data_IF_553865816298
#
_entry.id   IF_553865816298
#
_cell.length_a   1.000
_cell.length_b   1.000
_cell.length_c   1.000
_cell.angle_alpha   90.00
_cell.angle_beta   90.00
_cell.angle_gamma   90.00
#
_symmetry.space_group_name_H-M   'P 1'
#
loop_
_entity.id
_entity.type
_entity.pdbx_description
1 polymer ?
#
# COMPACT_ATOMS: atom_id res chain seq x y z
N UNK A 1 -16.63 -4.45 24.27
CA UNK A 1 -16.68 -4.37 23.18
C UNK A 1 -15.70 -5.00 22.33
N UNK A 2 -16.37 -5.11 21.21
CA UNK A 2 -15.48 -6.34 20.44
C UNK A 2 -14.65 -4.97 18.86
N UNK A 3 -13.27 -5.36 18.56
CA UNK A 3 -12.96 -4.88 17.53
C UNK A 3 -13.58 -5.20 16.06
N UNK A 4 -13.96 -4.59 15.00
CA UNK A 4 -14.47 -4.62 14.06
C UNK A 4 -13.70 -5.34 12.18
N UNK A 5 -12.42 -4.55 12.76
CA UNK A 5 -11.63 -5.03 11.61
C UNK A 5 -10.38 -4.13 11.81
N UNK A 6 -9.51 -4.01 10.51
CA UNK A 6 -8.42 -3.62 10.23
C UNK A 6 -9.20 -2.08 9.65
N UNK A 7 -8.65 -1.18 10.82
CA UNK A 7 -9.13 0.30 10.12
C UNK A 7 -8.22 1.33 9.08
N UNK A 8 -6.99 1.11 9.16
CA UNK A 8 -5.55 1.77 8.98
C UNK A 8 -4.43 1.02 8.88
N UNK A 9 -3.47 0.99 8.47
CA UNK A 9 -1.40 0.99 8.73
C UNK A 9 -1.20 2.55 8.90
N UNK A 10 -0.26 2.19 9.58
CA UNK A 10 0.75 3.62 9.09
C UNK A 10 2.49 3.25 8.76
N UNK A 11 2.61 4.00 7.82
CA UNK A 11 3.90 3.37 7.47
C UNK A 11 4.77 5.16 7.53
N UNK A 12 5.40 5.13 8.37
CA UNK A 12 6.77 6.30 8.72
C UNK A 12 7.84 6.41 7.84
N UNK A 13 7.87 7.13 6.65
CA UNK A 13 8.64 7.51 5.36
C UNK A 13 9.68 8.59 5.97
N UNK A 14 10.74 8.34 4.83
CA UNK A 14 11.75 10.00 4.75
C UNK A 14 11.22 10.20 4.00
N UNK A 15 10.54 9.34 2.71
CA UNK A 15 10.11 9.92 1.55
C UNK A 15 8.94 10.29 0.63
N UNK A 16 8.38 11.30 1.84
CA UNK A 16 6.71 11.58 1.84
C UNK A 16 6.59 11.79 0.42
N UNK A 17 7.18 12.39 -0.69
CA UNK A 17 6.40 12.59 -1.82
C UNK A 17 6.58 11.56 -2.98
N UNK A 18 7.43 10.71 -2.58
CA UNK A 18 7.64 9.64 -3.70
C UNK A 18 7.07 8.23 -2.69
N UNK A 19 6.87 8.15 -1.75
CA UNK A 19 5.67 7.41 -1.29
C UNK A 19 4.57 7.77 -1.40
N UNK A 20 3.74 8.81 -1.18
CA UNK A 20 2.51 9.58 -1.93
C UNK A 20 2.67 9.09 -3.04
N UNK A 21 3.41 9.24 -4.66
CA UNK A 21 3.20 8.86 -6.19
C UNK A 21 3.03 7.81 -6.38
N UNK A 22 3.97 6.48 -5.42
CA UNK A 22 3.59 5.70 -5.39
C UNK A 22 2.65 4.96 -5.43
N UNK A 23 1.63 5.62 -3.88
CA UNK A 23 0.31 4.63 -3.73
C UNK A 23 -0.46 5.28 -4.70
N UNK A 24 -0.28 6.49 -4.72
CA UNK A 24 -1.52 7.50 -5.90
C UNK A 24 -1.19 7.37 -7.11
N UNK A 25 -0.11 6.95 -8.05
CA UNK A 25 -0.55 6.60 -9.19
C UNK A 25 -0.50 4.95 -10.00
N UNK A 26 0.22 4.69 -9.16
CA UNK A 26 0.62 2.98 -9.22
C UNK A 26 -0.34 2.15 -8.56
N UNK A 27 -1.02 2.60 -7.60
CA UNK A 27 -1.98 1.61 -6.74
C UNK A 27 -3.40 2.39 -6.66
N UNK A 28 -3.48 3.49 -7.36
CA UNK A 28 -4.28 4.25 -7.96
C UNK A 28 -5.30 4.97 -6.18
N UNK A 29 -4.88 4.37 -5.24
CA UNK A 29 -5.03 5.45 -3.97
C UNK A 29 -5.23 6.45 -3.92
N UNK A 30 -6.37 7.37 -3.34
CA UNK A 30 -6.58 8.94 -3.31
C UNK A 30 -5.81 9.60 -2.07
N UNK A 31 -5.00 9.90 -2.40
CA UNK A 31 -5.12 11.71 -1.44
C UNK A 31 -6.36 11.93 -0.81
N UNK A 32 -6.30 12.13 0.16
CA UNK A 32 -7.86 12.26 0.65
C UNK A 32 -7.68 13.31 2.34
N UNK A 33 -9.01 13.89 2.81
CA UNK A 33 -8.67 14.61 3.82
C UNK A 33 -8.19 14.26 5.34
N UNK A 34 -7.09 14.73 5.45
CA UNK A 34 -6.04 14.60 6.59
C UNK A 34 -6.27 15.97 7.74
N UNK A 35 -6.52 15.42 9.31
CA UNK A 35 -6.68 16.47 10.50
C UNK A 35 -5.55 17.42 10.58
N UNK A 36 -5.98 18.67 10.86
CA UNK A 36 -4.47 19.59 10.83
C UNK A 36 -3.74 19.28 12.17
N UNK A 37 -2.48 17.97 11.77
CA UNK A 37 -1.40 17.65 13.21
C UNK A 37 -0.67 18.32 12.60
N UNK A 38 0.69 18.23 13.37
CA UNK A 38 1.58 19.60 13.77
C UNK A 38 3.09 18.41 13.40
N UNK A 39 2.58 17.59 12.82
CA UNK A 39 3.64 16.87 11.95
C UNK A 39 3.39 16.62 9.97
N UNK A 40 4.40 16.41 9.21
CA UNK A 40 3.92 16.49 7.77
C UNK A 40 3.43 14.72 7.57
N UNK A 41 2.62 14.51 6.46
CA UNK A 41 2.10 13.47 6.51
C UNK A 41 0.92 13.61 5.41
N UNK A 42 0.14 12.35 5.24
CA UNK A 42 -1.10 12.25 4.48
C UNK A 42 -1.55 11.14 4.64
N UNK A 43 -2.83 11.17 4.63
CA UNK A 43 -4.36 9.93 4.55
C UNK A 43 -3.92 9.41 3.19
N UNK A 44 -4.14 8.26 2.77
CA UNK A 44 -4.77 7.57 1.38
C UNK A 44 -5.72 6.98 1.70
N UNK A 45 -6.45 6.85 0.69
CA UNK A 45 -7.82 6.41 0.50
C UNK A 45 -8.06 5.37 -0.94
N UNK A 46 -8.74 4.62 0.04
CA UNK A 46 -9.31 3.08 -0.86
C UNK A 46 -10.68 3.71 -1.00
N UNK A 47 -11.46 3.81 -2.56
CA UNK A 47 -12.70 4.24 -1.75
C UNK A 47 -12.61 5.55 -1.11
N UNK A 48 -13.74 5.32 -0.33
CA UNK A 48 -13.97 6.11 0.69
C UNK A 48 -13.42 5.99 2.10
N UNK A 49 -12.36 5.02 2.16
CA UNK A 49 -11.86 4.50 3.67
C UNK A 49 -10.51 4.95 3.38
N UNK A 50 -10.32 5.56 4.34
CA UNK A 50 -9.07 6.26 4.94
C UNK A 50 -7.65 4.86 5.44
N UNK A 51 -7.26 4.20 4.40
CA UNK A 51 -6.52 2.56 5.03
C UNK A 51 -5.19 3.28 4.99
N UNK A 52 -4.70 4.23 4.75
CA UNK A 52 -3.14 4.43 5.20
C UNK A 52 -2.87 5.75 5.43
N UNK A 53 -2.34 5.70 7.19
CA UNK A 53 -1.34 6.92 7.21
C UNK A 53 -0.39 6.92 7.12
N UNK A 54 0.32 8.17 5.88
CA UNK A 54 1.69 8.41 5.79
C UNK A 54 2.18 9.33 7.23
N UNK A 55 3.11 8.92 7.77
CA UNK A 55 3.70 9.92 8.62
C UNK A 55 4.95 10.61 8.17
N UNK A 56 5.96 11.68 8.21
CA UNK A 56 6.98 11.71 7.90
C UNK A 56 7.56 11.61 8.91
N UNK A 57 9.06 11.17 8.80
CA UNK A 57 9.80 10.97 10.06
C UNK A 57 11.63 11.17 9.45
N UNK A 58 12.10 11.72 9.91
CA UNK A 58 13.73 11.98 9.54
C UNK A 58 14.50 10.63 9.97
N UNK A 59 15.79 9.76 9.39
CA UNK A 59 15.65 8.54 10.15
C UNK A 59 15.31 7.68 10.31
N UNK A 60 14.33 7.04 9.47
CA UNK A 60 13.35 5.96 9.75
C UNK A 60 14.70 5.10 8.51
N UNK A 61 15.20 3.50 9.38
CA UNK A 61 15.79 2.74 8.69
C UNK A 61 15.23 2.26 7.81
N UNK A 62 15.91 2.30 6.06
CA UNK A 62 15.57 1.27 5.36
C UNK A 62 15.60 -0.07 5.69
N UNK A 63 14.26 -0.77 5.61
CA UNK A 63 14.57 -1.89 6.18
C UNK A 63 13.97 -1.63 7.95
N UNK A 64 12.96 -1.54 8.45
CA UNK A 64 12.85 -2.24 9.67
C UNK A 64 12.42 -3.47 9.60
N UNK A 65 12.98 -4.70 10.80
CA UNK A 65 12.94 -5.49 10.99
C UNK A 65 11.19 -6.11 11.53
N UNK A 66 10.00 -5.24 10.82
CA UNK A 66 8.60 -5.69 11.39
C UNK A 66 8.21 -6.94 11.14
N UNK A 67 7.15 -7.07 12.62
CA UNK A 67 7.40 -8.50 12.78
C UNK A 67 5.56 -8.68 12.02
N UNK A 68 5.37 -7.57 11.63
CA UNK A 68 4.20 -7.59 10.21
C UNK A 68 5.14 -7.93 8.69
N UNK A 69 4.67 -9.37 8.35
CA UNK A 69 5.20 -9.70 7.18
C UNK A 69 4.89 -8.67 5.69
N UNK A 70 3.65 -8.55 5.75
CA UNK A 70 2.87 -7.57 4.62
C UNK A 70 1.82 -7.10 5.09
N UNK A 71 1.16 -6.47 4.03
CA UNK A 71 -0.58 -5.70 3.67
C UNK A 71 -0.84 -6.36 2.96
N UNK A 72 -2.18 -6.40 3.30
CA UNK A 72 -2.96 -7.52 1.80
C UNK A 72 -4.45 -6.24 1.65
N UNK A 73 -4.70 -6.21 0.32
CA UNK A 73 -5.73 -5.15 -0.15
C UNK A 73 -6.62 -6.06 -1.03
N UNK A 74 -7.79 -5.78 -1.06
CA UNK A 74 -8.37 -6.26 -2.21
C UNK A 74 -7.90 -5.14 -3.34
N UNK A 75 -8.40 -5.35 -4.57
CA UNK A 75 -7.90 -4.71 -5.71
C UNK A 75 -8.71 -5.45 -6.92
N UNK A 76 -8.71 -4.30 -8.13
CA UNK A 76 -9.20 -4.83 -9.24
C UNK A 76 -8.38 -4.89 -10.10
N UNK A 77 -8.93 -5.13 -11.66
CA UNK A 77 -7.66 -4.55 -12.72
C UNK A 77 -5.99 -5.81 -13.11
N UNK A 78 -6.12 -6.73 -12.70
CA UNK A 78 -4.93 -7.57 -12.46
C UNK A 78 -4.21 -7.48 -13.91
N UNK A 79 -4.52 -7.45 -14.81
CA UNK A 79 -3.44 -7.28 -15.72
C UNK A 79 -3.24 -5.59 -15.95
N UNK A 80 -4.16 -4.52 -16.18
CA UNK A 80 -3.42 -2.82 -15.67
C UNK A 80 -2.64 -2.85 -14.74
N UNK A 81 -2.45 -3.53 -13.23
CA UNK A 81 -1.92 -3.68 -12.07
C UNK A 81 -0.47 -4.02 -12.86
N UNK A 82 -0.25 -5.43 -13.62
CA UNK A 82 0.78 -5.83 -13.60
C UNK A 82 1.23 -4.75 -15.01
N UNK A 83 0.67 -4.74 -15.96
CA UNK A 83 1.21 -3.04 -16.75
C UNK A 83 1.75 -2.25 -16.53
N UNK A 84 1.16 -1.25 -15.81
CA UNK A 84 1.26 -0.41 -14.85
C UNK A 84 2.80 -0.52 -13.79
N UNK A 85 3.08 -1.70 -13.42
CA UNK A 85 4.02 -1.80 -12.39
C UNK A 85 5.57 -2.54 -13.37
N UNK A 86 5.21 -2.94 -14.73
CA UNK A 86 5.67 -3.14 -15.94
C UNK A 86 6.79 -1.65 -16.54
N UNK A 87 5.57 -0.97 -16.98
CA UNK A 87 5.77 0.42 -17.38
C UNK A 87 6.50 1.52 -16.47
N UNK A 88 6.50 1.35 -15.20
CA UNK A 88 7.23 2.17 -13.61
C UNK A 88 8.74 1.18 -13.60
N UNK A 89 8.49 0.02 -14.12
CA UNK A 89 10.06 -0.41 -13.75
C UNK A 89 9.83 -1.20 -12.43
N UNK A 90 8.70 -1.53 -12.02
CA UNK A 90 8.79 -1.93 -10.40
C UNK A 90 8.50 -3.20 -10.36
N UNK A 91 9.76 -4.08 -9.79
CA UNK A 91 9.44 -5.53 -9.42
C UNK A 91 8.71 -5.80 -8.54
N UNK A 92 7.86 -7.11 -9.17
CA UNK A 92 6.74 -7.50 -8.39
C UNK A 92 7.08 -9.06 -8.84
N UNK A 93 5.94 -10.07 -8.33
CA UNK A 93 5.84 -11.16 -8.46
C UNK A 93 4.49 -11.28 -8.69
N UNK A 94 3.90 -12.66 -9.39
CA UNK A 94 2.18 -13.10 -9.00
C UNK A 94 2.26 -14.42 -8.98
N UNK A 95 0.70 -14.60 -8.22
CA UNK A 95 0.56 -15.74 -7.52
C UNK A 95 -1.02 -16.16 -7.57
N UNK A 96 -1.56 -17.64 -8.33
CA UNK A 96 -2.49 -18.13 -8.14
C UNK A 96 -2.71 -18.76 -6.78
N UNK A 97 -4.03 -17.86 -6.01
CA UNK A 97 -4.74 -19.04 -4.87
C UNK A 97 -4.96 -20.40 -4.91
N UNK A 98 -4.26 -21.55 -4.32
CA UNK A 98 -4.97 -22.97 -5.07
C UNK A 98 -6.57 -22.94 -4.65
N UNK A 99 -7.29 -23.72 -5.69
CA UNK A 99 -8.23 -24.03 -5.35
C UNK A 99 -9.67 -22.83 -4.58
N UNK A 100 -8.99 -21.68 -5.31
CA UNK A 100 -10.11 -20.31 -5.61
C UNK A 100 -9.99 -19.71 -6.47
N UNK A 101 -10.49 -18.86 -6.52
CA UNK A 101 -10.70 -17.52 -7.78
C UNK A 101 -9.89 -16.50 -7.98
N UNK A 102 -8.63 -16.05 -6.82
CA UNK A 102 -7.99 -15.32 -6.30
C UNK A 102 -6.75 -15.29 -6.88
N UNK A 103 -5.99 -14.41 -7.92
CA UNK A 103 -4.59 -14.16 -8.00
C UNK A 103 -4.29 -12.58 -7.18
N UNK A 104 -2.95 -13.59 -7.15
CA UNK A 104 -1.97 -12.47 -6.11
C UNK A 104 -1.27 -11.86 -6.52
N UNK A 105 -0.59 -9.98 -6.55
CA UNK A 105 0.89 -9.15 -6.73
C UNK A 105 1.02 -8.98 -5.82
N UNK A 106 2.09 -9.47 -5.40
CA UNK A 106 3.58 -9.13 -4.72
C UNK A 106 4.52 -8.22 -4.86
N UNK A 107 4.55 -7.17 -4.18
CA UNK A 107 5.50 -6.26 -4.53
C UNK A 107 6.06 -5.60 -3.02
N UNK A 108 6.94 -4.75 -3.32
CA UNK A 108 7.57 -3.91 -2.08
C UNK A 108 7.21 -2.43 -2.19
N UNK A 109 6.55 -1.71 -1.44
CA UNK A 109 6.59 -0.11 -1.67
C UNK A 109 8.16 0.12 -1.10
N UNK A 110 8.17 1.85 -1.31
CA UNK A 110 9.00 2.28 -1.31
C UNK A 110 10.43 2.62 -0.03
N UNK A 111 9.18 2.17 1.47
CA UNK A 111 9.55 1.84 2.47
C UNK A 111 9.74 0.89 3.02
N UNK A 112 9.99 -0.11 1.88
CA UNK A 112 10.34 -1.80 2.28
C UNK A 112 9.12 -2.48 2.91
N UNK A 113 7.80 -1.75 2.88
CA UNK A 113 6.86 -2.49 2.95
C UNK A 113 6.23 -3.50 2.11
N UNK A 114 6.32 -4.98 2.60
CA UNK A 114 5.72 -5.98 1.21
C UNK A 114 4.26 -5.67 1.42
N UNK A 115 3.85 -5.83 0.17
CA UNK A 115 2.08 -5.35 0.08
C UNK A 115 1.46 -6.68 -1.22
N UNK A 116 0.45 -7.39 -0.80
CA UNK A 116 -0.04 -8.70 -1.55
C UNK A 116 -1.59 -7.41 -2.07
N UNK A 117 -1.77 -7.59 -3.39
CA UNK A 117 -2.96 -7.69 -4.10
C UNK A 117 -3.47 -8.18 -4.38
N UNK A 118 -4.85 -9.00 -4.03
CA UNK A 118 -5.83 -10.24 -4.19
C UNK A 118 -7.08 -9.29 -5.09
N UNK A 119 -7.22 -10.06 -6.43
CA UNK A 119 -7.88 -9.95 -7.49
C UNK A 119 -8.60 -11.02 -7.46
N UNK A 120 -10.01 -11.13 -7.82
CA UNK A 120 -10.99 -12.04 -8.67
C UNK A 120 -10.74 -12.23 -10.02
N UNK A 121 -10.42 -13.20 -10.16
CA UNK A 121 -10.59 -13.38 -11.86
C UNK A 121 -11.86 -13.58 -12.41
#
# INVERSE_FOLDING_TARGET
MPIQGLDHINIHTSRLEETLRFYTKLLDFQEGFRPPFDFPGAWLYAGERAVIHLVERQGVSEGVENPVDHVAFEATGFDQTCKQLEDAGWDYRTADVPATNIRQIFLMDPNGVKLELNFNK
#
